data_IF_148608150738
#
_entry.id   IF_148608150738
#
_cell.length_a   1.000
_cell.length_b   1.000
_cell.length_c   1.000
_cell.angle_alpha   90.00
_cell.angle_beta   90.00
_cell.angle_gamma   90.00
#
_symmetry.space_group_name_H-M   'P 1'
#
loop_
_entity.id
_entity.type
_entity.pdbx_description
1 polymer ?
#
# COMPACT_ATOMS: atom_id res chain seq x y z
N UNK A 1 4.67 11.07 23.82
CA UNK A 1 3.68 10.53 22.65
C UNK A 1 4.66 10.08 21.91
N UNK A 2 3.85 8.50 21.53
CA UNK A 2 4.06 7.78 20.31
C UNK A 2 4.80 8.67 19.24
N UNK A 3 5.39 8.58 18.62
CA UNK A 3 5.61 9.29 17.17
C UNK A 3 4.48 7.94 16.14
N UNK A 4 3.72 9.02 15.64
CA UNK A 4 2.99 8.13 14.20
C UNK A 4 3.80 7.19 13.17
N UNK A 5 3.46 5.83 13.01
CA UNK A 5 3.77 5.43 12.07
C UNK A 5 4.59 6.16 11.04
N UNK A 6 3.21 6.64 10.33
CA UNK A 6 3.15 7.20 8.93
C UNK A 6 2.97 8.61 9.17
N UNK A 7 3.47 10.05 8.97
CA UNK A 7 3.30 11.42 9.21
C UNK A 7 3.61 12.31 7.85
N UNK A 8 2.67 12.61 7.26
CA UNK A 8 2.56 13.53 6.43
C UNK A 8 2.58 15.24 6.69
N UNK A 9 2.58 15.58 6.40
CA UNK A 9 2.63 17.41 6.67
C UNK A 9 2.85 18.08 5.79
N UNK A 10 1.44 19.19 5.31
CA UNK A 10 1.59 20.68 4.43
C UNK A 10 2.07 19.79 2.94
N UNK A 11 1.58 18.71 2.64
CA UNK A 11 1.87 18.29 1.80
C UNK A 11 1.19 19.15 0.28
N UNK A 12 2.16 18.98 -0.51
CA UNK A 12 1.27 19.84 -1.79
C UNK A 12 2.20 18.92 -3.04
N UNK A 13 1.04 18.86 -4.51
CA UNK A 13 1.56 18.69 -5.73
C UNK A 13 1.09 19.23 -6.16
N UNK A 14 1.64 19.39 -7.31
CA UNK A 14 0.31 20.01 -9.05
C UNK A 14 1.60 19.13 -10.13
N UNK A 15 0.80 19.38 -11.19
CA UNK A 15 1.25 18.51 -12.38
C UNK A 15 0.72 19.89 -13.54
N UNK A 16 1.70 20.76 -14.04
CA UNK A 16 1.76 21.30 -14.64
C UNK A 16 1.33 22.61 -13.54
N UNK A 17 0.30 23.41 -14.70
CA UNK A 17 -0.75 24.20 -13.78
C UNK A 17 -2.16 24.07 -12.87
N UNK A 18 -2.21 22.63 -12.55
CA UNK A 18 -3.08 21.85 -11.81
C UNK A 18 -2.23 21.58 -10.57
N UNK A 19 -3.12 22.49 -9.49
CA UNK A 19 -2.42 21.81 -7.99
C UNK A 19 -3.72 20.76 -7.80
N UNK A 20 -2.90 19.30 -7.13
CA UNK A 20 -3.77 18.18 -7.02
C UNK A 20 -3.78 18.11 -5.05
N UNK A 21 -2.28 18.25 -4.86
CA UNK A 21 -2.72 18.21 -3.29
C UNK A 21 -2.60 19.80 -2.67
N UNK A 22 -3.33 20.37 -2.04
CA UNK A 22 -3.24 21.86 -1.79
C UNK A 22 -3.25 22.42 -0.44
N UNK A 23 -2.21 21.18 0.88
CA UNK A 23 -1.86 21.46 2.01
C UNK A 23 -2.46 20.40 2.55
N UNK A 24 -1.93 19.16 2.63
CA UNK A 24 -2.61 17.65 3.06
C UNK A 24 -1.63 17.51 4.14
N UNK A 25 -2.82 17.18 5.66
CA UNK A 25 -1.60 16.65 6.75
C UNK A 25 -2.62 15.66 7.24
N UNK A 26 -1.79 14.22 6.99
CA UNK A 26 -2.14 13.37 7.82
C UNK A 26 -1.25 12.62 8.83
N UNK A 27 -1.87 11.78 9.85
CA UNK A 27 -0.80 10.76 10.59
C UNK A 27 -1.73 9.49 10.97
N UNK A 28 -0.67 8.43 10.58
CA UNK A 28 -1.18 6.93 10.80
C UNK A 28 -0.58 6.31 12.21
N UNK A 29 -1.01 6.07 13.25
CA UNK A 29 -0.21 5.30 14.03
C UNK A 29 -0.38 3.79 13.53
N UNK A 30 0.62 3.08 14.51
CA UNK A 30 0.62 1.56 14.48
C UNK A 30 -0.79 1.16 15.00
N UNK A 31 -0.87 0.29 13.98
CA UNK A 31 -2.07 -1.11 14.33
C UNK A 31 -3.54 0.13 13.61
N UNK A 32 -3.22 1.26 13.19
CA UNK A 32 -4.35 2.44 12.38
C UNK A 32 -4.67 1.63 11.17
N UNK A 33 -5.78 1.43 11.07
CA UNK A 33 -6.75 1.52 9.56
C UNK A 33 -7.64 3.00 9.16
N UNK A 34 -6.35 3.89 8.17
CA UNK A 34 -7.17 5.05 7.64
C UNK A 34 -7.39 4.87 6.11
N UNK A 35 -9.16 5.12 6.45
CA UNK A 35 -9.61 5.28 4.92
C UNK A 35 -9.47 6.85 4.07
N UNK A 36 -9.11 6.67 2.99
CA UNK A 36 -8.78 7.86 2.00
C UNK A 36 -10.48 7.46 1.00
N UNK A 37 -11.66 8.24 0.92
CA UNK A 37 -12.46 8.35 0.52
C UNK A 37 -12.68 9.46 -0.75
N UNK A 38 -13.91 9.71 -1.59
CA UNK A 38 -13.95 10.56 -2.08
C UNK A 38 -13.82 10.39 -3.50
N UNK A 39 -14.95 12.08 -4.22
CA UNK A 39 -15.22 11.51 -5.82
C UNK A 39 -13.60 11.48 -6.70
N UNK A 40 -13.49 10.70 -7.62
CA UNK A 40 -12.64 10.61 -8.46
C UNK A 40 -11.89 11.88 -9.14
N UNK A 41 -10.77 11.98 -9.31
CA UNK A 41 -10.14 13.22 -9.21
C UNK A 41 -10.00 13.96 -8.51
N UNK A 42 -10.12 13.94 -6.94
CA UNK A 42 -9.54 14.67 -5.87
C UNK A 42 -8.63 14.23 -5.31
N UNK A 43 -7.83 13.94 -6.54
CA UNK A 43 -6.47 13.62 -5.70
C UNK A 43 -5.80 12.56 -4.27
N UNK A 44 -6.82 11.73 -4.58
CA UNK A 44 -6.54 10.29 -3.49
C UNK A 44 -5.53 9.61 -3.62
N UNK A 45 -5.54 8.89 -5.04
CA UNK A 45 -4.29 8.14 -5.35
C UNK A 45 -3.47 8.63 -5.52
N UNK A 46 -2.81 10.29 -6.36
CA UNK A 46 -2.12 11.52 -5.84
C UNK A 46 -1.01 11.16 -4.22
N UNK A 47 -1.92 11.32 -3.15
CA UNK A 47 -1.48 11.30 -2.02
C UNK A 47 -1.20 10.15 -1.90
N UNK A 48 -1.58 9.28 -1.93
CA UNK A 48 -1.01 7.42 -1.71
C UNK A 48 0.53 7.23 -2.64
N UNK A 49 0.66 7.86 -3.67
CA UNK A 49 1.55 7.66 -4.54
C UNK A 49 2.87 8.43 -3.78
N UNK A 50 2.57 9.88 -3.58
CA UNK A 50 3.15 10.79 -2.70
C UNK A 50 4.08 10.04 -1.63
N UNK A 51 3.28 9.39 -0.83
CA UNK A 51 3.66 8.57 0.19
C UNK A 51 4.05 7.15 0.01
N UNK A 52 4.22 6.66 -0.75
CA UNK A 52 4.62 5.37 -1.80
C UNK A 52 5.85 5.86 -2.37
N UNK A 53 6.30 7.16 -2.72
CA UNK A 53 7.53 7.20 -3.22
C UNK A 53 7.23 7.23 -4.47
N UNK A 54 6.11 6.92 -5.19
CA UNK A 54 6.11 6.58 -6.47
C UNK A 54 5.60 8.26 -7.42
N UNK A 55 5.63 9.33 -6.73
CA UNK A 55 5.41 10.34 -6.80
C UNK A 55 6.68 11.27 -5.97
N UNK A 56 6.81 12.48 -6.34
CA UNK A 56 7.31 13.37 -5.24
C UNK A 56 6.06 14.80 -5.21
N UNK A 57 6.79 15.00 -3.14
CA UNK A 57 5.68 15.75 -3.27
C UNK A 57 6.32 17.64 -3.66
N UNK A 58 5.83 18.61 -3.93
CA UNK A 58 5.97 19.77 -4.27
C UNK A 58 6.79 20.62 -3.07
N UNK A 59 5.44 20.09 -2.30
CA UNK A 59 5.93 20.86 -0.81
C UNK A 59 5.98 20.22 0.27
N UNK A 60 5.96 20.20 2.01
CA UNK A 60 5.42 19.22 2.68
C UNK A 60 6.71 17.97 3.30
N UNK A 61 6.04 17.77 4.20
CA UNK A 61 7.21 16.81 4.37
C UNK A 61 6.57 15.54 4.86
N UNK A 62 7.38 14.29 4.67
CA UNK A 62 6.89 13.27 4.62
C UNK A 62 8.26 12.32 5.82
N UNK A 63 7.54 11.41 6.39
CA UNK A 63 8.34 10.66 7.58
C UNK A 63 7.69 8.75 7.83
N UNK A 64 8.68 7.99 8.21
CA UNK A 64 8.26 6.72 8.58
C UNK A 64 8.92 6.10 9.56
N UNK A 65 8.15 6.85 10.77
CA UNK A 65 8.34 6.46 12.50
C UNK A 65 9.67 7.84 12.33
N UNK A 66 10.82 7.44 12.88
CA UNK A 66 11.44 8.50 13.02
C UNK A 66 12.43 8.51 11.77
N UNK A 67 12.28 8.05 10.73
CA UNK A 67 12.94 7.79 9.65
C UNK A 67 12.55 9.16 8.46
N UNK A 68 12.94 10.50 8.61
CA UNK A 68 12.40 11.53 8.06
C UNK A 68 12.73 11.20 6.32
N UNK A 69 12.12 11.23 5.44
CA UNK A 69 12.06 10.80 4.09
C UNK A 69 12.17 12.09 3.26
N UNK A 70 11.65 13.26 3.47
CA UNK A 70 11.35 14.37 2.92
C UNK A 70 11.09 15.53 3.74
N UNK A 71 11.60 16.14 3.47
CA UNK A 71 11.59 17.87 4.30
C UNK A 71 11.06 18.74 4.15
N UNK A 72 10.26 19.93 4.59
CA UNK A 72 9.69 21.03 3.64
C UNK A 72 10.90 21.61 3.67
N UNK A 73 11.37 21.83 2.58
CA UNK A 73 12.68 23.63 2.33
C UNK A 73 12.18 24.44 2.07
N UNK A 74 11.00 24.75 2.76
CA UNK A 74 10.88 26.39 1.96
C UNK A 74 10.50 26.62 0.90
N UNK A 75 11.04 26.42 -0.40
CA UNK A 75 10.79 26.54 -1.83
C UNK A 75 10.44 24.92 -2.82
N UNK A 76 10.30 24.09 -1.49
CA UNK A 76 10.05 22.49 -1.97
C UNK A 76 10.03 21.67 -1.51
N UNK A 77 10.00 20.32 -1.11
CA UNK A 77 10.28 19.04 -0.06
C UNK A 77 11.79 19.24 -0.77
N UNK A 78 12.45 18.62 -0.17
CA UNK A 78 13.94 17.86 0.01
C UNK A 78 13.53 16.19 0.32
N UNK A 79 14.05 15.91 -0.14
CA UNK A 79 14.54 14.87 -0.28
C UNK A 79 15.42 13.51 0.66
N UNK A 80 15.47 13.00 0.95
CA UNK A 80 16.62 11.96 1.73
C UNK A 80 17.34 11.78 0.41
N UNK A 81 18.67 10.79 0.76
CA UNK A 81 19.26 10.39 0.31
C UNK A 81 19.44 9.35 -0.23
N UNK A 82 19.87 8.57 -1.48
CA UNK A 82 19.45 7.09 -1.86
C UNK A 82 19.23 6.34 -0.69
N UNK A 83 20.27 6.65 -0.17
CA UNK A 83 20.35 5.15 1.31
C UNK A 83 18.93 5.31 2.10
N UNK A 84 18.46 6.60 2.28
CA UNK A 84 16.93 6.96 3.78
C UNK A 84 15.90 6.49 2.43
N UNK A 85 16.03 6.41 1.23
CA UNK A 85 14.99 6.45 -0.06
C UNK A 85 14.73 4.45 0.42
N UNK A 86 15.75 4.40 0.11
CA UNK A 86 15.90 2.64 0.13
C UNK A 86 15.42 2.44 1.30
N UNK A 87 15.82 2.73 2.61
CA UNK A 87 14.97 2.11 4.30
C UNK A 87 13.93 3.01 3.92
N UNK A 88 13.09 3.70 3.65
CA UNK A 88 12.18 4.04 3.57
C UNK A 88 11.15 3.09 2.40
N UNK A 89 11.70 2.56 1.76
CA UNK A 89 11.07 1.21 0.52
C UNK A 89 10.78 0.12 1.68
N UNK A 90 11.59 -0.16 2.65
CA UNK A 90 11.42 -1.36 2.92
C UNK A 90 10.30 -1.36 4.58
N UNK A 91 9.85 -0.24 4.56
CA UNK A 91 8.68 0.39 5.71
C UNK A 91 7.49 -0.33 5.32
N UNK A 92 6.99 0.08 3.88
CA UNK A 92 5.80 -0.18 3.04
C UNK A 92 5.76 -1.39 2.24
N UNK A 93 4.43 -1.68 1.92
CA UNK A 93 3.95 -2.28 1.12
C UNK A 93 2.37 -1.71 -0.07
N UNK A 94 2.75 -1.64 -1.48
CA UNK A 94 1.77 -1.14 -2.09
C UNK A 94 1.31 -2.17 -2.95
N UNK A 95 -0.30 -2.14 -2.33
CA UNK A 95 -1.20 -3.24 -3.28
C UNK A 95 -2.03 -2.34 -4.70
N UNK A 96 -1.73 -2.01 -5.86
CA UNK A 96 -2.44 -1.44 -6.88
C UNK A 96 -3.79 -1.92 -7.09
N UNK A 97 -4.32 -1.12 -8.13
CA UNK A 97 -6.05 -1.28 -8.23
C UNK A 97 -6.03 -2.53 -9.48
N UNK A 98 -4.57 -2.63 -10.46
CA UNK A 98 -4.63 -3.15 -11.56
C UNK A 98 -3.94 -4.52 -11.07
N UNK A 99 -3.43 -5.17 -9.69
CA UNK A 99 -2.94 -6.33 -9.44
C UNK A 99 -1.36 -6.34 -9.53
N UNK A 100 -0.96 -5.33 -11.09
CA UNK A 100 0.61 -5.09 -11.09
C UNK A 100 1.52 -6.58 -11.26
N UNK A 101 0.87 -7.38 -11.46
CA UNK A 101 1.81 -8.96 -11.10
C UNK A 101 2.10 -9.24 -12.35
N UNK A 102 3.47 -9.96 -11.59
CA UNK A 102 4.65 -10.30 -12.48
C UNK A 102 4.02 -11.36 -14.08
N UNK A 103 3.47 -11.15 -15.21
CA UNK A 103 2.67 -12.05 -16.22
C UNK A 103 3.92 -13.45 -16.32
N UNK A 104 4.55 -13.04 -16.51
CA UNK A 104 5.90 -14.38 -16.59
C UNK A 104 6.14 -15.31 -15.62
N UNK A 105 5.57 -14.88 -14.21
CA UNK A 105 6.39 -15.42 -12.96
C UNK A 105 4.74 -16.36 -12.35
N UNK A 106 5.35 -17.42 -11.79
CA UNK A 106 3.99 -17.90 -10.76
C UNK A 106 4.01 -17.43 -9.77
N UNK A 107 3.16 -17.79 -9.29
CA UNK A 107 2.05 -17.25 -8.20
C UNK A 107 3.23 -17.16 -6.90
N UNK A 108 4.18 -18.40 -6.79
CA UNK A 108 5.36 -18.75 -5.74
C UNK A 108 6.14 -17.34 -6.17
N UNK A 109 7.14 -17.14 -7.56
CA UNK A 109 7.91 -16.64 -7.45
C UNK A 109 7.44 -15.20 -7.63
N UNK A 110 6.30 -14.56 -7.70
CA UNK A 110 5.51 -13.35 -7.31
C UNK A 110 5.55 -12.73 -6.07
N UNK A 111 5.77 -13.59 -5.24
CA UNK A 111 5.48 -13.54 -3.52
C UNK A 111 6.86 -13.26 -3.52
N UNK A 112 7.77 -14.14 -3.52
CA UNK A 112 9.48 -14.75 -3.44
C UNK A 112 10.16 -13.87 -4.09
N UNK A 113 10.02 -12.89 -4.99
CA UNK A 113 11.29 -12.16 -5.99
C UNK A 113 11.78 -11.40 -4.54
N UNK A 114 11.47 -10.63 -4.62
CA UNK A 114 11.41 -9.50 -3.81
C UNK A 114 12.14 -9.57 -2.94
N UNK A 115 11.88 -10.59 -1.49
CA UNK A 115 12.38 -10.96 -0.16
C UNK A 115 13.66 -11.67 -1.15
N UNK A 116 14.29 -12.51 -1.74
CA UNK A 116 14.98 -13.17 -2.04
C UNK A 116 16.17 -12.31 -2.56
N UNK A 117 15.66 -11.72 -3.73
CA UNK A 117 16.43 -10.79 -4.67
C UNK A 117 16.78 -9.19 -4.33
N UNK A 118 15.95 -8.66 -3.34
CA UNK A 118 15.98 -6.99 -2.64
C UNK A 118 16.63 -7.10 -1.17
N UNK A 119 15.84 -8.24 -0.25
CA UNK A 119 16.17 -8.42 0.81
C UNK A 119 17.22 -9.43 1.00
N UNK A 120 17.53 -10.17 -0.07
CA UNK A 120 18.33 -11.28 0.53
C UNK A 120 18.22 -11.82 1.76
N UNK A 121 16.81 -12.28 1.99
CA UNK A 121 16.33 -13.16 3.15
C UNK A 121 16.58 -14.64 2.54
N UNK A 122 17.24 -15.52 3.77
CA UNK A 122 17.35 -16.78 3.79
C UNK A 122 16.59 -17.55 2.71
N UNK A 123 16.34 -18.40 1.79
CA UNK A 123 15.20 -19.20 1.06
C UNK A 123 14.74 -19.62 1.81
N UNK A 124 14.74 -20.41 2.69
CA UNK A 124 14.03 -21.46 3.54
C UNK A 124 12.93 -20.62 4.36
N UNK A 125 13.77 -19.48 4.90
CA UNK A 125 12.83 -18.47 5.52
C UNK A 125 11.06 -17.47 4.63
N UNK A 126 12.01 -17.52 3.39
CA UNK A 126 11.15 -17.20 2.82
C UNK A 126 10.35 -17.85 1.55
N UNK A 127 10.76 -19.28 1.78
CA UNK A 127 9.38 -20.05 1.28
C UNK A 127 8.33 -20.88 1.99
N UNK A 128 9.10 -20.66 3.46
CA UNK A 128 7.66 -20.80 4.92
C UNK A 128 7.10 -19.66 4.74
N UNK A 129 7.38 -18.58 4.60
CA UNK A 129 7.02 -17.69 5.06
C UNK A 129 5.52 -17.21 3.54
N UNK A 130 5.97 -17.69 2.18
CA UNK A 130 5.05 -17.38 1.33
C UNK A 130 4.31 -18.84 1.39
N UNK A 131 4.12 -19.91 1.73
CA UNK A 131 3.30 -20.91 2.38
C UNK A 131 2.38 -20.64 3.36
N UNK A 132 2.51 -19.73 4.40
CA UNK A 132 1.62 -19.12 4.86
C UNK A 132 0.93 -18.25 4.61
N UNK A 133 1.28 -17.73 3.81
CA UNK A 133 1.21 -16.01 3.05
C UNK A 133 -0.42 -16.88 2.01
N UNK A 134 -0.09 -18.25 1.09
CA UNK A 134 -0.75 -18.61 0.32
C UNK A 134 -1.99 -19.18 1.09
N UNK A 135 -2.04 -19.85 2.47
CA UNK A 135 -2.90 -20.38 2.79
C UNK A 135 -3.72 -19.44 3.39
N UNK A 136 -3.22 -18.35 4.08
CA UNK A 136 -3.92 -16.85 4.86
C UNK A 136 -4.70 -16.02 3.69
N UNK A 137 -4.56 -16.34 2.18
CA UNK A 137 -5.09 -15.98 1.38
C UNK A 137 -5.91 -16.59 0.67
N UNK A 138 -6.10 -17.66 0.84
CA UNK A 138 -6.54 -19.42 0.10
C UNK A 138 -6.41 -19.31 -1.08
N UNK A 139 -5.12 -19.64 -1.63
CA UNK A 139 -4.31 -19.58 -2.49
C UNK A 139 -3.91 -21.23 -2.54
N UNK A 140 -3.38 -21.88 -1.65
CA UNK A 140 -3.15 -23.32 -1.88
C UNK A 140 -3.58 -23.84 -3.17
N UNK A 141 -2.66 -24.94 -3.17
CA UNK A 141 -2.23 -25.38 -4.45
C UNK A 141 -2.53 -24.76 -5.87
N UNK A 142 -2.37 -23.60 -6.03
CA UNK A 142 -1.65 -22.51 -7.14
C UNK A 142 -0.29 -21.74 -7.30
N UNK A 143 0.55 -22.65 -6.37
CA UNK A 143 1.37 -22.01 -6.36
C UNK A 143 2.61 -21.87 -7.61
N UNK A 144 2.18 -22.77 -8.56
CA UNK A 144 2.89 -22.80 -9.88
C UNK A 144 1.91 -22.24 -11.10
N UNK A 145 0.84 -21.83 -11.03
CA UNK A 145 -0.04 -21.36 -11.47
C UNK A 145 0.38 -19.73 -12.33
N UNK A 146 0.46 -19.39 -13.32
CA UNK A 146 0.79 -18.19 -13.54
C UNK A 146 -0.43 -16.87 -13.45
N UNK A 147 -0.05 -15.58 -13.65
CA UNK A 147 -1.71 -14.58 -13.45
C UNK A 147 -2.68 -14.49 -14.10
N UNK A 148 -2.16 -15.49 -15.64
CA UNK A 148 -3.60 -15.38 -16.44
C UNK A 148 -4.31 -16.70 -16.17
N UNK A 149 -3.83 -17.46 -15.32
CA UNK A 149 -4.73 -18.69 -15.01
C UNK A 149 -5.83 -18.66 -13.63
N UNK A 150 -5.69 -17.07 -13.24
CA UNK A 150 -6.41 -17.12 -12.01
C UNK A 150 -7.07 -16.22 -12.13
N UNK A 151 -8.52 -15.93 -11.67
CA UNK A 151 -9.36 -15.08 -11.25
C UNK A 151 -9.42 -13.60 -11.24
N UNK A 152 -9.45 -12.20 -11.58
CA UNK A 152 -9.00 -11.24 -10.79
C UNK A 152 -8.96 -11.20 -9.28
N UNK A 153 -9.86 -11.88 -8.58
CA UNK A 153 -10.11 -11.49 -7.04
C UNK A 153 -8.47 -12.57 -6.43
N UNK A 154 -8.37 -13.69 -7.03
CA UNK A 154 -7.18 -14.66 -7.07
C UNK A 154 -5.99 -13.76 -7.53
N UNK A 155 -5.93 -13.01 -8.14
CA UNK A 155 -4.63 -12.06 -8.76
C UNK A 155 -4.57 -11.27 -7.81
N UNK A 156 -5.83 -9.98 -7.01
CA UNK A 156 -5.46 -9.67 -6.14
C UNK A 156 -4.68 -9.98 -4.67
N UNK A 157 -5.76 -11.08 -4.37
CA UNK A 157 -5.02 -11.67 -3.19
C UNK A 157 -3.47 -12.52 -3.28
N UNK A 158 -2.86 -12.64 -4.37
CA UNK A 158 -1.44 -12.45 -4.88
C UNK A 158 -0.72 -11.67 -4.84
N UNK A 159 -1.30 -10.16 -5.20
CA UNK A 159 -0.77 -8.87 -5.49
C UNK A 159 -0.36 -8.53 -3.88
N UNK A 160 -1.35 -8.45 -2.28
CA UNK A 160 -1.59 -8.58 -1.15
C UNK A 160 -0.66 -8.87 -0.66
N UNK A 161 -0.39 -10.71 -1.23
CA UNK A 161 0.72 -11.43 -0.43
C UNK A 161 1.94 -11.26 -0.81
N UNK A 162 1.91 -10.82 -2.01
CA UNK A 162 3.65 -10.45 -2.50
C UNK A 162 3.76 -9.43 -1.62
N UNK A 163 2.98 -8.19 -1.42
CA UNK A 163 3.16 -6.70 -0.88
C UNK A 163 3.35 -7.31 0.81
N UNK A 164 2.68 -8.28 1.63
CA UNK A 164 2.81 -8.43 3.09
C UNK A 164 3.94 -9.67 3.36
N UNK A 165 4.63 -10.43 1.67
CA UNK A 165 5.98 -11.18 1.93
C UNK A 165 7.56 -10.19 2.58
N UNK A 166 7.32 -8.75 2.03
CA UNK A 166 8.11 -7.94 2.49
C UNK A 166 8.19 -7.78 3.81
N UNK A 167 7.59 -7.78 4.69
CA UNK A 167 7.00 -7.66 6.49
C UNK A 167 7.37 -6.64 6.31
N UNK A 168 6.71 -5.58 5.87
CA UNK A 168 5.94 -3.95 5.80
C UNK A 168 5.45 -3.82 7.30
N UNK A 169 5.97 -1.94 8.01
CA UNK A 169 5.25 -1.84 8.80
C UNK A 169 3.82 -1.41 8.61
N UNK A 170 3.68 -0.73 6.99
CA UNK A 170 2.50 -0.12 6.59
C UNK A 170 2.00 -0.91 5.42
N UNK A 171 0.77 -1.25 5.56
CA UNK A 171 -0.11 -1.63 3.77
C UNK A 171 -0.64 -0.49 3.29
N UNK A 172 -0.09 -0.03 2.17
CA UNK A 172 -1.12 0.54 1.15
C UNK A 172 -1.83 0.06 0.26
N UNK A 173 -3.05 0.40 -0.19
CA UNK A 173 -4.44 0.04 -1.24
C UNK A 173 -4.96 1.31 -1.96
N UNK A 174 -4.15 0.76 -3.20
CA UNK A 174 -4.76 2.16 -4.09
C UNK A 174 -5.98 1.19 -4.94
N UNK A 175 -7.53 1.12 -4.64
CA UNK A 175 -8.53 0.92 -4.67
C UNK A 175 -8.38 -0.63 -5.03
N UNK A 176 -8.42 -1.24 -4.16
CA UNK A 176 -7.76 -2.65 -4.36
C UNK A 176 -8.87 -3.34 -4.57
N UNK A 177 -10.11 -2.70 -5.06
CA UNK A 177 -11.26 -3.67 -5.14
C UNK A 177 -12.15 -3.18 -6.75
N UNK A 178 -11.44 -2.25 -7.17
CA UNK A 178 -12.14 -1.39 -8.52
C UNK A 178 -12.02 -1.82 -9.82
N UNK A 179 -10.98 -3.09 -10.05
CA UNK A 179 -11.01 -3.87 -11.09
C UNK A 179 -11.64 -5.03 -10.77
N UNK A 180 -12.42 -5.25 -10.49
CA UNK A 180 -13.17 -6.08 -9.98
C UNK A 180 -14.19 -6.43 -9.79
N UNK A 181 -15.29 -7.82 -10.56
CA UNK A 181 -16.66 -7.60 -10.26
C UNK A 181 -16.68 -8.11 -9.21
N UNK A 182 -18.12 -7.79 -8.63
CA UNK A 182 -19.11 -7.59 -7.23
C UNK A 182 -18.86 -8.91 -6.54
N UNK A 183 -18.84 -9.93 -7.25
CA UNK A 183 -19.04 -11.05 -6.25
C UNK A 183 -17.67 -11.69 -6.01
N UNK A 184 -16.49 -11.07 -6.93
CA UNK A 184 -14.97 -11.31 -6.05
C UNK A 184 -14.69 -10.07 -5.40
N UNK A 185 -15.12 -8.88 -4.84
CA UNK A 185 -14.21 -7.82 -4.31
C UNK A 185 -15.27 -8.23 -2.82
N UNK A 186 -16.13 -9.11 -2.46
CA UNK A 186 -16.37 -9.48 -1.35
C UNK A 186 -15.17 -10.15 -0.73
N UNK A 187 -14.04 -10.91 -1.33
CA UNK A 187 -13.66 -12.12 -1.10
C UNK A 187 -12.02 -11.49 -1.06
N UNK A 188 -11.58 -10.07 -1.46
CA UNK A 188 -10.99 -9.31 -1.31
C UNK A 188 -11.09 -8.10 -0.23
N UNK A 189 -11.93 -8.19 0.51
CA UNK A 189 -12.68 -6.97 0.99
C UNK A 189 -12.65 -7.98 2.48
N UNK A 190 -12.50 -9.26 2.60
CA UNK A 190 -12.56 -10.38 3.46
C UNK A 190 -11.02 -10.29 4.35
N UNK A 191 -10.13 -10.57 3.63
CA UNK A 191 -8.82 -10.80 3.19
C UNK A 191 -8.23 -9.17 4.05
N UNK A 192 -8.70 -7.98 3.31
CA UNK A 192 -8.16 -6.89 3.96
C UNK A 192 -8.75 -6.53 5.59
N UNK A 193 -10.33 -7.03 5.57
CA UNK A 193 -10.92 -6.85 7.13
C UNK A 193 -9.81 -7.75 7.84
N UNK A 194 -9.63 -9.17 7.85
CA UNK A 194 -8.87 -10.13 8.54
C UNK A 194 -7.53 -9.61 8.82
N UNK A 195 -6.65 -8.87 7.69
CA UNK A 195 -5.72 -8.06 7.99
C UNK A 195 -6.06 -7.01 9.27
N UNK A 196 -6.51 -5.92 9.49
CA UNK A 196 -7.30 -5.16 10.05
C UNK A 196 -7.58 -5.53 11.42
N UNK A 197 -8.36 -7.05 11.90
CA UNK A 197 -8.45 -7.50 12.81
C UNK A 197 -6.86 -8.14 13.24
N UNK A 198 -6.08 -8.08 13.23
CA UNK A 198 -4.73 -8.76 13.12
C UNK A 198 -3.94 -7.40 13.72
N UNK A 199 -4.52 -6.16 13.77
CA UNK A 199 -3.74 -5.09 13.72
C UNK A 199 -2.45 -4.92 12.98
N UNK A 200 -2.63 -4.84 11.35
CA UNK A 200 -2.11 -4.43 10.23
C UNK A 200 -2.08 -2.79 10.32
N UNK A 201 -1.09 -2.03 10.18
CA UNK A 201 -1.37 -0.62 9.93
C UNK A 201 -1.76 -0.35 8.46
N UNK A 202 -2.78 0.08 8.01
CA UNK A 202 -3.07 0.46 6.36
C UNK A 202 -3.35 1.99 6.39
N UNK A 203 -3.65 1.99 4.96
CA UNK A 203 -3.94 3.37 4.16
C UNK A 203 -4.61 2.72 3.33
N UNK A 204 -6.13 2.73 2.86
CA UNK A 204 -6.99 2.15 2.29
C UNK A 204 -7.36 3.37 1.05
N UNK A 205 -7.03 3.45 0.01
CA UNK A 205 -8.28 4.17 -0.77
C UNK A 205 -9.37 3.76 -1.27
N UNK A 206 -10.41 4.16 -1.43
CA UNK A 206 -11.55 3.03 -1.84
C UNK A 206 -12.60 4.06 -2.16
N UNK A 207 -13.66 3.08 -2.88
CA UNK A 207 -14.93 4.14 -3.30
C UNK A 207 -15.94 3.01 -2.55
N UNK A 208 -15.78 2.18 -1.64
CA UNK A 208 -16.43 1.06 -1.12
C UNK A 208 -16.56 1.57 0.49
N UNK A 209 -17.87 2.48 0.51
CA UNK A 209 -18.07 3.10 1.53
C UNK A 209 -18.37 2.54 3.02
N UNK A 210 -19.42 1.58 2.45
CA UNK A 210 -19.92 0.60 3.55
C UNK A 210 -18.52 -0.01 4.42
N UNK A 211 -17.55 -0.54 3.32
CA UNK A 211 -16.36 -1.43 4.10
C UNK A 211 -15.68 0.04 4.57
N UNK A 212 -15.34 0.80 4.70
CA UNK A 212 -14.62 1.82 4.90
C UNK A 212 -15.10 1.71 6.09
N UNK A 213 -15.92 2.11 6.70
CA UNK A 213 -17.43 2.53 7.79
C UNK A 213 -16.61 1.29 8.48
N UNK A 214 -16.54 -0.17 8.21
CA UNK A 214 -16.87 -0.95 8.81
C UNK A 214 -15.38 -1.35 9.23
N UNK A 215 -13.90 -0.87 8.75
CA UNK A 215 -13.03 -1.71 8.94
C UNK A 215 -12.02 0.15 9.38
N UNK A 216 -12.23 1.33 8.80
CA UNK A 216 -11.03 1.88 9.39
C UNK A 216 -11.52 2.71 10.75
N UNK A 217 -10.27 2.98 11.45
CA UNK A 217 -10.42 3.72 12.62
C UNK A 217 -10.52 5.06 12.59
N UNK A 218 -10.28 6.00 11.17
CA UNK A 218 -10.11 6.85 10.67
C UNK A 218 -10.71 7.25 9.10
N UNK A 219 -11.85 8.16 8.78
CA UNK A 219 -11.88 8.33 7.36
C UNK A 219 -11.76 9.44 6.60
N UNK A 220 -10.80 9.52 5.98
CA UNK A 220 -10.82 10.96 5.60
C UNK A 220 -11.30 10.84 4.24
N UNK A 221 -12.03 12.51 4.25
CA UNK A 221 -12.78 12.46 2.47
C UNK A 221 -12.16 14.40 2.38
N UNK A 222 -11.69 13.31 0.89
CA UNK A 222 -10.90 14.33 0.07
C UNK A 222 -11.86 14.63 -1.35
N UNK A 223 -12.21 16.43 -1.02
CA UNK A 223 -12.97 16.44 -2.07
C UNK A 223 -12.02 17.77 -2.78
N UNK A 224 -11.75 17.65 -3.83
CA UNK A 224 -10.52 18.80 -4.56
C UNK A 224 -10.42 19.77 -4.63
#
# INVERSE_FOLDING_TARGET
MTNPLVSLSHARKSFGKTEVLKDISLSVEQGQVVAIIGPSGGGKSTLLRCMTLLETLDGGSLSYGDLAVATDGGSGSVYGGKAVLSQAKTRFGLVFQNFNLFPHYTVLKNITDAPLSVQKRPKDQVMAQAHELLVKMGLEGKENMVPCELSGGQQQRVAIARALALNPDVLFFDEPTSALDPELTKGVLKVIRDLADEHMTMVIVTHEMSFARDVADHIIFMDG
#
